data_IF_685053439339
#
_entry.id   IF_685053439339
#
_cell.length_a   1.000
_cell.length_b   1.000
_cell.length_c   1.000
_cell.angle_alpha   90.00
_cell.angle_beta   90.00
_cell.angle_gamma   90.00
#
_symmetry.space_group_name_H-M   'P 1'
#
loop_
_entity.id
_entity.type
_entity.pdbx_description
1 polymer ?
#
# COMPACT_ATOMS: atom_id res chain seq x y z
N UNK A 1 8.32 12.38 17.25
CA UNK A 1 8.79 12.52 15.54
C UNK A 1 10.79 12.46 15.48
N UNK A 2 11.33 11.27 14.49
CA UNK A 2 12.49 10.85 14.93
C UNK A 2 13.14 10.92 13.22
N UNK A 3 14.75 11.22 13.21
CA UNK A 3 15.19 11.70 11.81
C UNK A 3 16.04 10.38 11.84
N UNK A 4 16.07 9.99 10.96
CA UNK A 4 16.88 8.75 10.08
C UNK A 4 17.09 9.05 8.90
N UNK A 5 18.89 9.45 8.79
CA UNK A 5 19.40 9.32 7.91
C UNK A 5 19.34 8.16 6.78
N UNK A 6 19.42 8.69 5.53
CA UNK A 6 19.35 7.59 4.65
C UNK A 6 20.15 6.69 4.24
N UNK A 7 22.18 7.42 5.02
CA UNK A 7 22.96 6.38 4.93
C UNK A 7 23.44 6.13 6.30
N UNK A 8 24.14 5.04 6.70
CA UNK A 8 24.40 5.15 7.88
C UNK A 8 23.79 3.96 9.14
N UNK A 9 23.93 4.18 10.42
CA UNK A 9 23.43 3.11 10.89
C UNK A 9 21.73 3.94 11.52
N UNK A 10 20.83 2.92 11.73
CA UNK A 10 19.56 3.24 11.67
C UNK A 10 19.27 3.89 12.98
N UNK A 11 19.02 5.05 13.53
CA UNK A 11 19.15 5.28 15.43
C UNK A 11 18.13 4.48 16.30
N UNK A 12 18.69 3.85 17.18
CA UNK A 12 17.91 3.53 18.38
C UNK A 12 16.44 4.01 18.90
N UNK A 13 15.12 3.20 18.49
CA UNK A 13 14.19 3.73 18.62
C UNK A 13 13.21 4.13 17.38
N UNK A 14 13.74 4.01 16.64
CA UNK A 14 13.40 4.15 15.18
C UNK A 14 12.68 3.02 14.67
N UNK A 15 11.75 2.95 13.60
CA UNK A 15 10.71 1.79 13.56
C UNK A 15 11.50 0.42 12.79
N UNK A 16 11.30 -0.53 12.64
CA UNK A 16 11.79 -1.85 12.12
C UNK A 16 11.69 -1.54 10.61
N UNK A 17 10.74 -0.82 10.30
CA UNK A 17 10.21 -0.30 8.65
C UNK A 17 10.88 0.44 8.28
N UNK A 18 11.85 1.52 9.24
CA UNK A 18 12.78 2.58 9.08
C UNK A 18 14.22 2.29 7.45
N UNK A 19 13.99 0.58 7.42
CA UNK A 19 14.76 -0.07 6.24
C UNK A 19 14.32 -0.21 4.78
N UNK A 20 13.43 0.02 5.12
CA UNK A 20 12.11 -0.48 3.94
C UNK A 20 11.71 0.98 3.37
N UNK A 21 11.41 2.10 4.08
CA UNK A 21 11.11 3.45 4.23
C UNK A 21 13.15 3.84 3.38
N UNK A 22 14.29 3.80 3.75
CA UNK A 22 15.17 4.31 3.14
C UNK A 22 15.13 3.98 1.51
N UNK A 23 15.01 2.81 1.90
CA UNK A 23 15.29 1.80 0.31
C UNK A 23 14.12 2.42 -0.69
N UNK A 24 13.37 2.70 -0.28
CA UNK A 24 12.43 3.95 -1.36
C UNK A 24 12.70 4.80 -1.25
N UNK A 25 13.05 5.99 -0.42
CA UNK A 25 13.50 6.91 -0.95
C UNK A 25 14.98 7.25 -1.53
N UNK A 26 15.70 5.98 -1.31
CA UNK A 26 16.87 5.97 -2.48
C UNK A 26 16.68 5.64 -4.21
N UNK A 27 15.24 4.82 -4.31
CA UNK A 27 15.34 4.13 -5.87
C UNK A 27 14.12 4.81 -6.11
N UNK A 28 13.51 5.56 -5.43
CA UNK A 28 11.96 6.11 -6.14
C UNK A 28 12.45 7.79 -6.25
N UNK A 29 11.48 8.40 -6.35
CA UNK A 29 11.14 10.21 -6.53
C UNK A 29 10.04 10.74 -5.49
N UNK A 30 10.15 9.45 -4.42
CA UNK A 30 8.96 9.41 -3.50
C UNK A 30 9.20 10.86 -2.26
N UNK A 31 8.64 11.83 -2.26
CA UNK A 31 9.02 13.01 -1.16
C UNK A 31 7.95 12.83 0.05
N UNK A 32 6.93 11.49 0.33
CA UNK A 32 6.54 11.16 1.48
C UNK A 32 6.24 9.35 0.93
N UNK A 33 6.17 8.32 2.16
CA UNK A 33 5.55 7.64 2.16
C UNK A 33 4.95 6.59 3.88
N UNK A 34 4.09 6.42 3.46
CA UNK A 34 3.26 5.69 4.66
C UNK A 34 2.79 4.46 4.47
N UNK A 35 3.47 3.90 5.81
CA UNK A 35 3.15 2.00 5.57
C UNK A 35 1.92 2.04 6.75
N UNK A 36 1.51 1.22 6.67
CA UNK A 36 -0.09 0.83 7.50
C UNK A 36 -0.48 -0.39 7.15
N UNK A 37 -1.25 -0.62 8.05
CA UNK A 37 -2.00 -2.39 8.06
C UNK A 37 -3.70 -1.95 7.86
N UNK A 38 -4.18 -1.36 6.10
CA UNK A 38 -5.26 -1.57 5.83
C UNK A 38 -5.89 -3.43 5.64
N UNK A 39 -7.10 -3.35 6.49
CA UNK A 39 -7.61 -4.40 7.32
C UNK A 39 -7.78 -5.42 5.69
N UNK A 40 -8.82 -4.45 5.49
CA UNK A 40 -9.72 -5.49 4.24
C UNK A 40 -8.75 -5.56 2.79
N UNK A 41 -7.53 -4.71 2.87
CA UNK A 41 -6.72 -4.84 1.96
C UNK A 41 -5.43 -5.87 2.57
N UNK A 42 -4.93 -6.31 3.50
CA UNK A 42 -4.63 -7.35 4.00
C UNK A 42 -5.23 -8.33 3.90
N UNK A 43 -6.83 -8.74 4.08
CA UNK A 43 -7.01 -9.84 3.87
C UNK A 43 -7.19 -10.48 2.82
N UNK A 44 -7.21 -9.39 1.75
CA UNK A 44 -7.57 -9.77 -0.13
C UNK A 44 -6.01 -10.03 -0.56
N UNK A 45 -4.88 -9.49 0.74
CA UNK A 45 -3.40 -9.87 -0.04
C UNK A 45 -2.85 -11.60 0.01
N UNK A 46 -4.00 -12.54 0.86
CA UNK A 46 -3.78 -13.72 0.77
C UNK A 46 -4.77 -14.31 -0.43
N UNK A 47 -5.31 -13.40 -0.82
CA UNK A 47 -6.03 -14.27 -2.38
C UNK A 47 -5.85 -13.69 -3.67
N UNK A 48 -4.93 -12.48 -3.45
CA UNK A 48 -4.82 -12.45 -4.56
C UNK A 48 -3.17 -11.64 -5.05
N UNK A 49 -2.99 -11.87 -6.37
CA UNK A 49 -1.38 -11.56 -6.67
C UNK A 49 -1.19 -9.91 -7.00
N UNK A 50 -2.78 -8.90 -6.88
CA UNK A 50 -2.52 -7.57 -7.50
C UNK A 50 -4.16 -7.01 -7.23
N UNK A 51 -4.47 -5.99 -6.52
CA UNK A 51 -5.74 -5.42 -6.43
C UNK A 51 -5.46 -5.08 -7.23
N UNK A 52 -7.07 -4.48 -8.31
CA UNK A 52 -7.78 -4.05 -9.32
C UNK A 52 -9.03 -3.20 -8.72
N UNK A 53 -8.76 -1.96 -8.08
CA UNK A 53 -10.24 -1.38 -7.96
C UNK A 53 -11.37 -1.32 -9.11
N UNK A 54 -12.62 -1.52 -8.44
CA UNK A 54 -13.54 -1.54 -9.50
C UNK A 54 -14.22 -0.14 -9.18
N UNK A 55 -13.95 0.76 -8.06
CA UNK A 55 -14.40 1.99 -7.77
C UNK A 55 -13.48 3.07 -8.77
N UNK A 56 -14.06 4.48 -9.43
CA UNK A 56 -13.67 5.13 -9.95
C UNK A 56 -12.44 5.83 -9.26
N UNK A 57 -12.47 6.58 -8.07
CA UNK A 57 -11.17 6.72 -7.51
C UNK A 57 -9.78 5.66 -7.66
N UNK A 58 -10.39 4.43 -6.91
CA UNK A 58 -9.24 3.45 -7.10
C UNK A 58 -8.64 3.51 -8.44
N UNK A 59 -9.42 3.63 -9.53
CA UNK A 59 -9.41 3.25 -10.93
C UNK A 59 -8.35 4.69 -11.34
N UNK A 60 -8.64 5.58 -10.49
CA UNK A 60 -8.35 6.84 -11.07
C UNK A 60 -6.73 6.90 -10.76
N UNK A 61 -6.59 7.15 -8.94
CA UNK A 61 -5.33 6.86 -8.27
C UNK A 61 -4.39 6.05 -8.40
N UNK A 62 -4.93 4.45 -7.84
CA UNK A 62 -4.03 3.61 -7.78
C UNK A 62 -3.75 2.91 -8.82
N UNK A 63 -4.60 2.52 -9.89
CA UNK A 63 -4.78 1.76 -11.03
C UNK A 63 -4.56 0.36 -10.50
N UNK A 64 -3.78 -0.63 -10.05
CA UNK A 64 -3.08 -1.07 -9.79
C UNK A 64 -2.35 -1.16 -8.79
N UNK A 65 -2.63 -2.42 -7.65
CA UNK A 65 -1.57 -2.50 -6.31
C UNK A 65 -1.09 -4.27 -6.37
N UNK A 66 0.15 -3.93 -6.85
CA UNK A 66 1.07 -5.51 -6.34
C UNK A 66 0.94 -5.76 -5.60
N UNK A 67 0.70 -6.74 -5.08
CA UNK A 67 0.77 -8.00 -3.64
C UNK A 67 2.19 -8.91 -3.76
N UNK A 68 3.03 -8.02 -3.56
CA UNK A 68 4.63 -8.53 -3.03
C UNK A 68 4.32 -9.95 -1.73
N UNK A 69 5.18 -10.73 -1.93
CA UNK A 69 5.51 -11.85 -0.92
C UNK A 69 6.81 -12.85 -1.24
N UNK A 70 7.53 -11.91 -0.82
CA UNK A 70 8.72 -11.78 -0.18
C UNK A 70 9.13 -13.45 0.33
N UNK A 71 10.26 -13.64 0.48
CA UNK A 71 10.19 -14.91 1.47
C UNK A 71 10.34 -14.70 2.97
N UNK A 72 10.90 -13.50 3.28
CA UNK A 72 10.92 -13.09 4.69
C UNK A 72 9.37 -11.68 4.74
N UNK A 73 9.06 -11.74 5.46
CA UNK A 73 8.16 -10.43 5.61
C UNK A 73 8.80 -9.61 6.30
N UNK A 74 8.25 -8.23 6.03
CA UNK A 74 8.86 -7.30 7.33
C UNK A 74 10.40 -6.99 7.11
N UNK A 75 10.91 -5.62 7.55
CA UNK A 75 12.02 -5.14 7.56
C UNK A 75 13.51 -5.57 7.79
N UNK A 76 13.45 -6.80 6.26
CA UNK A 76 14.43 -7.13 5.69
C UNK A 76 14.82 -6.37 4.58
N UNK A 77 15.56 -6.73 4.07
CA UNK A 77 16.41 -5.94 3.22
C UNK A 77 15.90 -6.78 1.30
N UNK A 78 15.46 -7.75 1.81
CA UNK A 78 14.23 -8.40 0.52
C UNK A 78 13.44 -7.41 0.30
N UNK A 79 12.21 -7.30 1.27
CA UNK A 79 11.23 -6.60 1.50
C UNK A 79 11.27 -5.56 1.25
N UNK A 80 12.35 -4.55 1.49
CA UNK A 80 12.47 -3.19 0.98
C UNK A 80 12.90 -3.20 -0.05
N UNK A 81 13.68 -4.22 -0.85
CA UNK A 81 13.84 -3.85 -2.13
C UNK A 81 12.48 -4.15 -2.75
N UNK A 82 11.90 -5.19 -2.99
CA UNK A 82 10.87 -5.62 -3.59
C UNK A 82 9.48 -4.02 -3.08
N UNK A 83 9.79 -3.79 -2.65
CA UNK A 83 8.49 -2.49 -2.38
C UNK A 83 9.12 -1.42 -3.16
N UNK A 84 10.56 -1.03 -2.53
CA UNK A 84 11.31 -0.17 -3.29
C UNK A 84 10.40 -0.06 -5.07
N UNK A 85 11.26 -1.52 -5.59
CA UNK A 85 10.92 -1.71 -6.79
C UNK A 85 9.53 -1.33 -7.50
N UNK A 86 8.36 -2.36 -6.41
CA UNK A 86 7.24 -1.70 -6.74
C UNK A 86 6.46 -0.59 -7.01
N UNK A 87 7.00 0.20 -6.26
CA UNK A 87 6.79 1.94 -5.79
C UNK A 87 7.45 2.57 -7.13
N UNK A 88 8.13 2.27 -7.89
CA UNK A 88 9.09 2.74 -8.69
C UNK A 88 7.52 2.97 -9.93
N UNK A 89 6.85 1.97 -10.10
CA UNK A 89 5.62 2.31 -11.35
C UNK A 89 4.57 2.02 -10.76
N UNK A 90 3.78 2.03 -9.06
CA UNK A 90 2.80 1.95 -8.66
C UNK A 90 2.96 2.96 -7.82
N UNK A 91 1.60 3.34 -7.35
CA UNK A 91 1.79 4.64 -6.10
C UNK A 91 1.35 4.06 -4.92
N UNK A 92 1.23 2.22 -4.82
CA UNK A 92 1.08 1.80 -3.51
C UNK A 92 1.55 0.16 -4.14
N UNK A 93 1.89 -0.43 -2.95
CA UNK A 93 1.88 -1.93 -3.00
C UNK A 93 1.12 -2.64 -1.60
N UNK A 94 1.28 -4.05 -1.57
CA UNK A 94 0.77 -4.60 -0.05
C UNK A 94 2.08 -5.45 0.21
N UNK A 95 2.32 -5.81 0.91
CA UNK A 95 2.96 -6.94 1.51
C UNK A 95 1.58 -8.03 1.37
N UNK A 96 2.33 -9.11 1.14
CA UNK A 96 1.13 -10.47 1.66
C UNK A 96 1.08 -10.68 3.14
N UNK A 97 -0.14 -10.59 3.56
CA UNK A 97 -0.73 -11.01 5.19
C UNK A 97 0.04 -10.03 6.08
N UNK A 98 0.91 -8.43 5.40
CA UNK A 98 1.78 -7.62 6.73
C UNK A 98 0.60 -6.15 6.35
N UNK A 99 1.27 -5.49 5.09
CA UNK A 99 0.57 -4.15 5.43
C UNK A 99 0.66 -3.79 4.06
N UNK A 100 0.38 -2.49 3.62
CA UNK A 100 0.83 -1.62 2.47
C UNK A 100 1.76 -0.41 2.22
N UNK A 101 2.26 0.09 1.47
CA UNK A 101 2.96 0.86 1.59
C UNK A 101 2.47 2.24 0.46
N UNK A 102 2.34 3.18 0.08
CA UNK A 102 1.68 4.18 -0.48
C UNK A 102 2.95 5.33 -0.52
N UNK A 103 3.17 5.95 -2.27
CA UNK A 103 3.99 7.25 -1.95
C UNK A 103 3.27 8.41 -2.78
N UNK A 104 3.85 9.53 -1.77
CA UNK A 104 3.75 10.89 -2.18
C UNK A 104 4.75 11.69 -3.08
N UNK A 105 4.37 11.63 -4.26
CA UNK A 105 5.49 12.95 -5.39
C UNK A 105 5.67 14.03 -4.95
N UNK A 106 3.98 14.65 -4.62
CA UNK A 106 3.96 16.17 -4.33
C UNK A 106 5.44 16.94 -3.69
N UNK A 107 5.56 18.23 -4.47
CA UNK A 107 6.95 18.98 -4.04
C UNK A 107 7.17 19.19 -2.92
N UNK A 108 6.18 19.97 -2.16
CA UNK A 108 5.45 19.86 -0.75
C UNK A 108 5.75 18.59 0.05
N UNK A 109 6.54 18.58 1.60
CA UNK A 109 6.64 17.30 1.69
C UNK A 109 5.01 17.48 2.54
N UNK A 110 4.36 18.39 3.01
CA UNK A 110 2.85 18.38 3.82
C UNK A 110 1.82 17.89 2.60
N UNK A 111 2.26 18.49 1.14
CA UNK A 111 0.91 17.48 0.29
C UNK A 111 1.47 16.49 -0.04
N UNK A 112 2.88 15.93 0.16
CA UNK A 112 3.31 14.61 -0.05
C UNK A 112 2.44 13.11 0.45
N UNK A 113 2.88 14.32 2.12
CA UNK A 113 2.00 12.86 3.08
C UNK A 113 0.84 13.10 2.93
N UNK A 114 -0.05 14.04 2.37
CA UNK A 114 -1.18 14.28 2.50
C UNK A 114 -1.63 13.48 1.26
N UNK A 115 -1.20 13.63 -0.10
CA UNK A 115 -1.25 12.34 -1.23
C UNK A 115 -1.10 11.21 -0.74
N UNK A 116 0.39 10.44 -0.12
CA UNK A 116 0.46 8.91 0.10
C UNK A 116 -0.42 8.35 1.73
N UNK A 117 -1.12 9.06 2.13
CA UNK A 117 -2.54 9.38 3.22
C UNK A 117 -3.36 8.99 2.46
N UNK A 118 -3.90 9.66 1.16
CA UNK A 118 -4.52 9.68 1.02
C UNK A 118 -5.00 8.69 -0.40
N UNK A 119 -3.87 7.86 -0.90
CA UNK A 119 -3.74 6.60 -1.61
C UNK A 119 -3.71 5.41 -0.46
N UNK A 120 -3.20 5.60 0.33
CA UNK A 120 -3.77 4.59 1.30
C UNK A 120 -5.56 4.11 1.97
N UNK A 121 -5.49 5.34 2.16
CA UNK A 121 -7.27 5.34 2.50
C UNK A 121 -8.27 4.58 1.35
N UNK A 122 -7.84 5.28 0.07
CA UNK A 122 -8.65 4.89 -1.48
C UNK A 122 -8.17 3.20 -1.68
N UNK A 123 -6.93 2.92 -1.04
CA UNK A 123 -6.71 1.05 -0.95
C UNK A 123 -7.75 1.00 -0.26
N UNK A 124 -7.85 1.02 0.77
CA UNK A 124 -8.99 0.20 1.83
C UNK A 124 -10.03 0.30 1.18
N UNK A 125 -10.66 1.81 1.09
CA UNK A 125 -12.18 1.64 0.51
C UNK A 125 -12.29 1.05 -0.70
N UNK A 126 -11.02 0.52 -1.70
CA UNK A 126 -11.69 0.01 -2.81
C UNK A 126 -11.22 -1.86 -2.63
N UNK A 127 -10.40 -1.51 -1.46
CA UNK A 127 -10.42 -2.98 -0.89
C UNK A 127 -11.64 -3.32 -0.38
N UNK A 128 -12.16 -2.63 0.20
CA UNK A 128 -13.73 -3.11 1.13
C UNK A 128 -14.91 -2.97 -0.17
N UNK A 129 -14.95 -2.36 -1.08
CA UNK A 129 -16.06 -2.50 -2.25
C UNK A 129 -15.65 -3.64 -3.22
N UNK A 130 -14.50 -3.94 -2.91
CA UNK A 130 -14.37 -5.14 -4.28
C UNK A 130 -14.75 -6.61 -3.29
N UNK A 131 -14.01 -6.48 -1.77
CA UNK A 131 -15.02 -7.64 -1.43
C UNK A 131 -16.05 -7.39 -1.12
N UNK A 132 -16.84 -6.74 -0.72
CA UNK A 132 -18.44 -6.50 -0.89
C UNK A 132 -19.33 -6.70 -1.92
N UNK A 133 -18.25 -6.55 -3.25
CA UNK A 133 -18.80 -7.01 -4.86
C UNK A 133 -18.84 -8.58 -4.88
N UNK A 134 -17.64 -9.32 -4.38
CA UNK A 134 -17.85 -10.34 -4.11
C UNK A 134 -18.30 -11.34 -3.26
N UNK A 135 -18.99 -10.99 -2.53
CA UNK A 135 -19.89 -11.69 -1.55
C UNK A 135 -21.08 -11.47 -2.21
N UNK A 136 -21.27 -9.85 -2.53
CA UNK A 136 -22.91 -10.22 -3.42
C UNK A 136 -23.04 -10.96 -4.22
N UNK A 137 -21.69 -11.61 -5.49
CA UNK A 137 -22.27 -12.12 -6.00
C UNK A 137 -22.51 -13.59 -5.68
N UNK A 138 -21.35 -13.88 -4.55
CA UNK A 138 -21.92 -15.18 -4.34
C UNK A 138 -23.03 -15.58 -3.68
N UNK A 139 -23.33 -14.31 -2.83
CA UNK A 139 -24.67 -14.80 -2.04
C UNK A 139 -26.17 -14.79 -2.92
N UNK A 140 -25.96 -14.72 -4.40
CA UNK A 140 -27.08 -14.56 -5.29
C UNK A 140 -28.09 -13.13 -5.30
N UNK A 141 -28.98 -12.89 -5.99
CA UNK A 141 -29.72 -11.92 -6.14
C UNK A 141 -31.12 -12.09 -4.85
N UNK A 142 -30.44 -12.66 -3.53
CA UNK A 142 -31.86 -12.26 -2.73
C UNK A 142 -32.31 -11.27 -1.74
N UNK A 143 -31.31 -10.03 -2.58
CA UNK A 143 -32.31 -8.65 -1.48
C UNK A 143 -32.69 -8.54 -2.87
N UNK A 144 -34.54 -8.21 -2.55
CA UNK A 144 -35.42 -8.64 -3.60
C UNK A 144 -35.18 -6.77 -4.24
N UNK A 145 -35.07 -6.92 -5.66
CA UNK A 145 -35.67 -5.41 -6.20
C UNK A 145 -36.78 -5.36 -6.26
N UNK A 146 -37.02 -4.40 -5.71
CA UNK A 146 -38.68 -3.34 -5.46
C UNK A 146 -38.07 -2.65 -6.74
N UNK A 147 -39.49 -2.95 -7.59
CA UNK A 147 -39.69 -1.94 -8.51
C UNK A 147 -39.93 -1.10 -8.24
#
# INVERSE_FOLDING_TARGET
LLEVPLEGPIPEGASVESVVHREVYRRTGARALVHAHPRVAVALSFHLSRLRPLDLEGQHYLKEVPVLAPKTVSATEEAALSVAEALREHRACLLRGHGAFAVGLKEAPEEALLEAYGLMTTLEESAQILLYHRLWQGAGPALGGGE
#
